data_IF_998599504297
#
_entry.id   IF_998599504297
#
_cell.length_a   1.000
_cell.length_b   1.000
_cell.length_c   1.000
_cell.angle_alpha   90.00
_cell.angle_beta   90.00
_cell.angle_gamma   90.00
#
_symmetry.space_group_name_H-M   'P 1'
#
loop_
_entity.id
_entity.type
_entity.pdbx_description
1 polymer ?
#
# COMPACT_ATOMS: atom_id res chain seq x y z
N UNK A 1 10.33 15.85 -0.37
CA UNK A 1 9.31 14.66 -0.62
C UNK A 1 10.18 13.91 0.53
N UNK A 2 9.70 13.07 1.29
CA UNK A 2 10.74 11.95 2.22
C UNK A 2 10.08 10.93 1.37
N UNK A 3 10.87 10.46 0.50
CA UNK A 3 10.44 8.93 0.05
C UNK A 3 10.59 7.94 1.30
N UNK A 4 11.25 8.11 1.83
CA UNK A 4 11.32 7.24 3.24
C UNK A 4 10.47 6.04 3.63
N UNK A 5 9.60 6.61 3.14
CA UNK A 5 8.32 5.70 3.30
C UNK A 5 8.17 4.48 2.84
N UNK A 6 9.04 4.35 1.45
CA UNK A 6 9.15 3.15 0.68
C UNK A 6 10.14 1.88 0.89
N UNK A 7 11.24 2.68 2.27
CA UNK A 7 12.21 1.52 2.19
C UNK A 7 11.58 0.77 3.93
N UNK A 8 10.30 1.48 4.34
CA UNK A 8 9.71 0.38 5.28
C UNK A 8 9.60 -1.40 4.94
N UNK A 9 9.85 -1.92 5.82
CA UNK A 9 9.52 -3.30 5.75
C UNK A 9 7.74 -3.44 6.11
N UNK A 10 7.15 -4.96 5.15
CA UNK A 10 5.92 -5.07 5.88
C UNK A 10 5.21 -4.81 7.20
N UNK A 11 6.53 -5.36 8.20
CA UNK A 11 5.90 -5.11 9.23
C UNK A 11 5.65 -3.65 9.88
N UNK A 12 6.43 -2.87 9.91
CA UNK A 12 6.58 -1.47 10.12
C UNK A 12 5.44 -0.84 9.56
N UNK A 13 4.73 -0.95 8.26
CA UNK A 13 3.48 -0.54 7.63
C UNK A 13 2.78 -0.89 8.16
N UNK A 14 2.69 -2.75 8.57
CA UNK A 14 1.40 -3.06 9.41
C UNK A 14 1.17 -2.47 10.78
N UNK A 15 2.58 -2.38 11.36
CA UNK A 15 2.46 -1.67 12.82
C UNK A 15 1.95 -0.20 12.57
N UNK A 16 2.46 0.71 11.77
CA UNK A 16 1.92 1.86 11.12
C UNK A 16 0.29 2.25 10.67
N UNK A 17 -0.24 1.12 10.24
CA UNK A 17 -1.20 0.70 9.73
C UNK A 17 -2.59 0.66 11.07
N UNK A 18 -1.78 -0.12 12.40
CA UNK A 18 -2.49 -0.78 13.37
C UNK A 18 -2.84 0.65 14.27
N UNK A 19 -2.10 1.90 14.21
CA UNK A 19 -2.42 2.83 14.82
C UNK A 19 -3.91 3.56 14.28
N UNK A 20 -4.12 3.61 13.20
CA UNK A 20 -5.48 3.90 12.50
C UNK A 20 -6.57 3.70 12.08
N UNK A 21 -6.27 1.77 12.46
CA UNK A 21 -7.46 0.92 11.69
C UNK A 21 -7.25 0.09 12.76
N UNK A 22 -8.19 -0.52 13.29
CA UNK A 22 -8.38 -1.96 13.93
C UNK A 22 -8.94 -2.65 13.39
N UNK A 23 -8.80 -3.81 13.59
CA UNK A 23 -8.63 -5.33 12.80
C UNK A 23 -7.95 -4.95 11.30
N UNK A 24 -8.68 -5.84 10.36
CA UNK A 24 -8.38 -5.99 8.71
C UNK A 24 -6.92 -6.59 8.87
N UNK A 25 -6.11 -7.54 9.52
CA UNK A 25 -5.37 -7.93 9.43
C UNK A 25 -4.82 -8.35 8.07
N UNK A 26 -5.55 -8.98 7.41
CA UNK A 26 -5.12 -9.56 5.61
C UNK A 26 -4.92 -8.56 4.93
N UNK A 27 -5.47 -7.59 5.15
CA UNK A 27 -5.69 -6.00 4.05
C UNK A 27 -4.66 -5.54 4.21
N UNK A 28 -4.03 -5.43 5.91
CA UNK A 28 -2.81 -4.52 5.73
C UNK A 28 -1.87 -5.46 5.01
N UNK A 29 -1.81 -6.23 5.71
CA UNK A 29 -0.34 -7.30 5.04
C UNK A 29 -0.73 -7.58 3.96
N UNK A 30 -1.30 -7.76 3.27
CA UNK A 30 -1.51 -7.30 1.41
C UNK A 30 -1.02 -6.32 1.04
N UNK A 31 -1.71 -5.04 1.09
CA UNK A 31 -1.07 -3.82 1.15
C UNK A 31 0.47 -3.43 1.56
N UNK A 32 0.67 -3.82 2.55
CA UNK A 32 2.51 -3.95 2.95
C UNK A 32 3.22 -4.36 2.14
N UNK A 33 3.23 -5.88 1.76
CA UNK A 33 3.36 -6.83 0.49
C UNK A 33 3.17 -5.92 -0.54
N UNK A 34 2.44 -5.83 -1.37
CA UNK A 34 2.16 -5.06 -2.76
C UNK A 34 3.12 -3.47 -2.32
N UNK A 35 3.42 -2.83 -1.51
CA UNK A 35 4.05 -1.56 -1.38
C UNK A 35 5.35 -2.45 -1.07
N UNK A 36 5.98 -3.03 -0.39
CA UNK A 36 7.12 -3.60 -0.61
C UNK A 36 7.50 -4.34 -1.70
N UNK A 37 7.00 -4.57 -2.66
CA UNK A 37 7.12 -5.04 -4.09
C UNK A 37 7.26 -3.98 -5.02
N UNK A 38 6.41 -2.90 -4.87
CA UNK A 38 7.27 -1.19 -5.69
C UNK A 38 8.48 -1.23 -4.98
N UNK A 39 9.16 -1.39 -3.87
CA UNK A 39 10.34 -0.84 -3.06
C UNK A 39 11.26 -1.85 -4.40
N UNK A 40 10.83 -2.89 -4.06
CA UNK A 40 11.64 -4.13 -4.85
C UNK A 40 11.97 -3.66 -6.38
N UNK A 41 11.16 -3.77 -6.90
CA UNK A 41 11.45 -3.33 -8.42
C UNK A 41 11.51 -2.29 -8.85
N UNK A 42 11.89 -1.14 -7.76
CA UNK A 42 12.98 -0.16 -8.00
C UNK A 42 14.20 -0.55 -8.02
N UNK A 43 14.63 -1.49 -7.59
CA UNK A 43 16.36 -1.68 -7.02
C UNK A 43 16.34 -2.94 -8.52
N UNK A 44 15.71 -3.58 -8.88
CA UNK A 44 16.17 -4.46 -10.63
C UNK A 44 16.54 -3.35 -11.51
N UNK A 45 17.39 -4.00 -12.62
CA UNK A 45 17.93 -3.20 -13.46
C UNK A 45 16.26 -3.30 -14.51
N UNK A 46 16.99 -2.25 -15.56
CA UNK A 46 15.86 -1.47 -16.42
C UNK A 46 15.17 -2.70 -17.18
N UNK A 47 15.47 -3.49 -17.30
CA UNK A 47 14.93 -4.68 -18.66
C UNK A 47 13.80 -5.29 -17.73
N UNK A 48 14.26 -6.10 -16.40
CA UNK A 48 13.62 -6.86 -15.24
C UNK A 48 12.42 -5.85 -14.78
N UNK A 49 13.00 -4.31 -14.82
CA UNK A 49 11.62 -3.24 -14.38
C UNK A 49 10.28 -3.52 -15.15
N UNK A 50 11.07 -3.55 -16.88
CA UNK A 50 9.94 -3.30 -17.64
C UNK A 50 9.03 -4.49 -17.64
N UNK A 51 9.15 -5.76 -17.61
CA UNK A 51 8.47 -6.67 -17.62
C UNK A 51 7.58 -7.40 -15.92
N UNK A 52 7.93 -6.55 -14.90
CA UNK A 52 6.98 -6.70 -13.78
C UNK A 52 5.94 -5.46 -14.23
N UNK A 53 4.63 -6.11 -13.93
CA UNK A 53 3.67 -5.02 -13.69
C UNK A 53 3.24 -5.20 -12.26
N UNK A 54 2.82 -3.89 -11.60
CA UNK A 54 2.49 -3.35 -11.01
C UNK A 54 1.50 -4.77 -10.21
N UNK A 55 1.80 -4.89 -8.69
CA UNK A 55 0.69 -5.89 -8.16
C UNK A 55 -0.77 -4.84 -7.61
N UNK A 56 -1.65 -4.80 -8.28
CA UNK A 56 -2.91 -3.63 -8.02
C UNK A 56 -3.46 -4.54 -7.04
N UNK A 57 -4.25 -4.00 -5.93
CA UNK A 57 -5.07 -4.58 -4.78
C UNK A 57 -6.71 -4.45 -5.20
N UNK A 58 -7.07 -5.46 -5.22
CA UNK A 58 -8.71 -5.40 -4.80
C UNK A 58 -9.08 -5.33 -3.71
N UNK A 59 -9.91 -4.49 -3.15
CA UNK A 59 -10.15 -4.52 -1.25
C UNK A 59 -11.97 -4.88 -1.21
N UNK A 60 -12.37 -6.30 -1.17
CA UNK A 60 -13.91 -6.68 -1.31
C UNK A 60 -14.31 -6.74 0.46
N UNK A 61 -15.07 -6.42 0.51
CA UNK A 61 -15.93 -6.29 1.89
C UNK A 61 -17.53 -4.78 1.62
N UNK A 62 -17.95 -5.31 2.70
CA UNK A 62 -18.99 -4.37 2.98
C UNK A 62 -18.82 -3.02 3.47
N UNK A 63 -19.78 -1.88 3.07
CA UNK A 63 -19.31 -0.43 3.46
C UNK A 63 -19.31 -0.06 4.72
N UNK A 64 -18.37 0.51 5.28
CA UNK A 64 -18.48 1.26 6.76
C UNK A 64 -17.22 0.37 7.13
N UNK A 65 -16.71 -0.84 6.61
CA UNK A 65 -15.26 -1.60 7.34
C UNK A 65 -13.73 -0.92 7.29
N UNK A 66 -14.13 0.35 6.64
CA UNK A 66 -12.72 1.02 6.67
C UNK A 66 -11.36 1.07 5.65
N UNK A 67 -12.41 0.25 4.29
CA UNK A 67 -11.18 -0.20 2.90
C UNK A 67 -10.51 1.30 1.82
N UNK A 68 -11.30 2.45 2.45
CA UNK A 68 -10.57 3.99 1.92
C UNK A 68 -9.86 4.09 2.55
N UNK A 69 -10.51 3.77 3.95
CA UNK A 69 -9.24 4.33 5.23
C UNK A 69 -8.25 3.65 5.29
N UNK A 70 -8.32 2.35 4.81
CA UNK A 70 -6.65 1.74 4.92
C UNK A 70 -6.09 2.22 3.61
N UNK A 71 -6.34 2.27 2.15
CA UNK A 71 -5.55 3.05 1.02
C UNK A 71 -5.07 4.57 1.70
N UNK A 72 -5.80 5.16 2.38
CA UNK A 72 -5.52 6.38 2.62
C UNK A 72 -4.41 7.19 3.12
N UNK A 73 -4.49 5.89 4.73
CA UNK A 73 -3.44 5.95 5.65
C UNK A 73 -1.94 5.55 4.88
N UNK A 74 -2.29 4.55 4.08
CA UNK A 74 -1.30 3.85 3.41
C UNK A 74 -0.31 4.86 2.94
N UNK A 75 -1.13 5.45 2.35
CA UNK A 75 -0.41 6.75 1.12
C UNK A 75 0.00 7.56 1.92
N UNK A 76 -0.13 8.14 3.35
CA UNK A 76 0.27 9.24 3.80
C UNK A 76 2.15 8.20 4.66
N UNK A 77 1.48 6.99 5.39
CA UNK A 77 2.70 6.45 5.73
C UNK A 77 3.93 6.76 4.70
N UNK A 78 3.35 6.43 3.53
CA UNK A 78 4.64 6.12 2.21
C UNK A 78 4.94 7.53 1.51
N UNK A 79 4.29 8.43 2.02
CA UNK A 79 4.31 9.45 1.21
C UNK A 79 3.82 9.60 0.07
N UNK A 80 3.05 9.15 -0.59
CA UNK A 80 1.86 8.59 -1.64
C UNK A 80 1.22 9.65 -2.41
N UNK A 81 0.82 10.31 -3.70
CA UNK A 81 0.17 10.69 -3.63
C UNK A 81 -1.02 10.07 -3.71
N UNK A 82 -2.21 10.28 -3.43
CA UNK A 82 -3.42 9.68 -3.05
C UNK A 82 -4.96 10.27 -3.89
N UNK A 83 -5.39 9.28 -5.05
CA UNK A 83 -6.91 10.26 -5.18
C UNK A 83 -7.66 9.02 -5.33
N UNK A 84 -8.65 9.51 -5.21
CA UNK A 84 -10.40 8.76 -4.65
C UNK A 84 -11.28 9.52 -6.19
N UNK A 85 -11.50 8.26 -6.82
CA UNK A 85 -13.02 8.52 -7.47
C UNK A 85 -13.63 7.75 -7.39
N UNK A 86 -14.94 7.95 -7.80
CA UNK A 86 -16.26 7.38 -8.00
C UNK A 86 -16.83 7.61 -9.54
N UNK A 87 -16.80 6.70 -10.35
CA UNK A 87 -17.58 6.40 -11.44
C UNK A 87 -19.08 6.69 -10.65
N UNK A 88 -19.98 8.13 -11.69
CA UNK A 88 -21.08 7.86 -11.62
C UNK A 88 -22.08 7.04 -12.69
#
# INVERSE_FOLDING_TARGET
MDTAGIRLTPKEIVSKLNEYIVGQNDAKRKVAIALRNRYRRSLLDEESKQEISPKNILMIGPTGVGKTEIARRMAKVVGAPFIKSRSY
#
